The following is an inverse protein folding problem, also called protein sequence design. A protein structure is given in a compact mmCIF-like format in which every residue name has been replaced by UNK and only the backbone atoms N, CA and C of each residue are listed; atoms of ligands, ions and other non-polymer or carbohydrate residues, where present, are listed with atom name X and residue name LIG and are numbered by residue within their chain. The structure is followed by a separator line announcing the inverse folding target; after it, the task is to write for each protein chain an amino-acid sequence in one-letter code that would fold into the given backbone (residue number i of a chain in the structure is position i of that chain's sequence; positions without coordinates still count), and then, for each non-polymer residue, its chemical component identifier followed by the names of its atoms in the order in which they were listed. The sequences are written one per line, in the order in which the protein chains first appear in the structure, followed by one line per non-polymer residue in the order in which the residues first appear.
data_IF_832984798317
#
_entry.id   IF_832984798317
#
_cell.length_a   1.000
_cell.length_b   1.000
_cell.length_c   1.000
_cell.angle_alpha   90.00
_cell.angle_beta   90.00
_cell.angle_gamma   90.00
#
_symmetry.space_group_name_H-M   'P 1'
#
loop_
_entity.id
_entity.type
_entity.pdbx_description
1 polymer ?
#
# COMPACT_ATOMS: atom_id res chain seq x y z
N UNK A 1 0.42 6.75 -28.76
CA UNK A 1 0.27 6.56 -27.13
C UNK A 1 1.29 5.99 -26.63
N UNK A 2 2.34 6.81 -26.04
CA UNK A 2 3.27 6.82 -25.73
C UNK A 2 3.26 5.91 -24.19
N UNK A 3 3.85 4.60 -23.84
CA UNK A 3 3.56 4.29 -22.42
C UNK A 3 5.48 4.40 -21.92
N UNK A 4 4.84 4.77 -20.67
CA UNK A 4 6.22 5.17 -19.85
C UNK A 4 5.93 3.89 -18.65
N UNK A 5 7.55 3.32 -18.81
CA UNK A 5 7.62 2.42 -17.47
C UNK A 5 7.85 3.27 -15.89
N UNK A 6 7.60 2.21 -15.00
CA UNK A 6 7.43 3.15 -13.23
C UNK A 6 8.99 3.75 -13.13
N UNK A 7 10.34 3.26 -13.36
CA UNK A 7 11.12 4.25 -13.38
C UNK A 7 10.86 5.37 -13.79
N UNK A 8 10.46 5.24 -15.10
CA UNK A 8 10.37 6.49 -16.03
C UNK A 8 9.37 7.88 -15.55
N UNK A 9 8.30 7.37 -14.59
CA UNK A 9 7.16 7.93 -14.06
C UNK A 9 7.70 8.51 -12.72
N UNK A 10 8.64 7.75 -12.06
CA UNK A 10 9.32 7.99 -11.05
C UNK A 10 10.17 9.16 -11.00
N UNK A 11 10.75 9.27 -12.22
CA UNK A 11 11.93 10.11 -12.45
C UNK A 11 11.25 11.45 -12.90
N UNK A 12 10.23 11.13 -14.06
CA UNK A 12 9.59 12.18 -13.96
C UNK A 12 8.91 13.26 -12.79
N UNK A 13 8.13 12.36 -11.82
CA UNK A 13 8.15 13.25 -10.42
C UNK A 13 9.46 13.77 -9.63
N UNK A 14 10.13 13.08 -9.82
CA UNK A 14 11.40 13.89 -9.19
C UNK A 14 11.94 15.29 -9.91
N UNK A 15 12.20 15.34 -11.29
CA UNK A 15 12.06 16.60 -11.98
C UNK A 15 10.96 17.14 -11.76
N UNK A 16 9.84 17.05 -11.10
CA UNK A 16 8.89 18.01 -10.96
C UNK A 16 8.39 18.34 -12.03
N UNK A 17 8.21 17.12 -13.24
CA UNK A 17 7.98 17.01 -14.50
C UNK A 17 6.10 16.68 -14.57
N UNK A 18 6.03 16.08 -13.44
CA UNK A 18 4.54 15.71 -13.00
C UNK A 18 4.50 15.94 -11.52
N UNK A 19 3.09 16.11 -11.49
CA UNK A 19 2.34 15.97 -9.75
C UNK A 19 1.35 14.89 -10.07
N UNK A 20 2.52 13.88 -9.54
CA UNK A 20 1.70 12.95 -9.55
C UNK A 20 0.89 12.66 -7.94
N UNK A 21 1.00 14.04 -7.00
CA UNK A 21 0.02 14.22 -6.34
C UNK A 21 -1.47 13.97 -6.53
N UNK A 22 -1.91 14.44 -7.48
CA UNK A 22 -3.17 14.44 -7.66
C UNK A 22 -3.92 13.07 -8.15
N UNK A 23 -2.63 11.88 -8.46
CA UNK A 23 -3.34 10.90 -7.41
C UNK A 23 -3.00 9.85 -6.72
N UNK A 24 -2.42 10.90 -5.66
CA UNK A 24 -2.27 10.18 -4.54
C UNK A 24 -2.50 11.24 -3.19
N UNK A 25 -3.52 12.19 -3.61
CA UNK A 25 -3.99 12.96 -2.50
C UNK A 25 -5.17 12.67 -1.67
N UNK A 26 -5.25 11.43 -1.81
CA UNK A 26 -6.87 11.33 -0.72
C UNK A 26 -6.42 9.76 -1.08
N UNK A 27 -5.20 9.03 -0.52
CA UNK A 27 -5.68 7.97 0.60
C UNK A 27 -6.46 8.18 1.49
N UNK A 28 -7.71 8.12 1.39
CA UNK A 28 -8.52 8.48 2.33
C UNK A 28 -7.76 8.27 4.22
N UNK A 29 -8.26 9.19 5.17
CA UNK A 29 -7.32 9.19 6.16
C UNK A 29 -8.30 7.67 6.74
N UNK A 30 -9.47 7.78 6.39
CA UNK A 30 -10.11 6.49 6.96
C UNK A 30 -10.03 5.06 6.47
N UNK A 31 -9.46 4.94 5.33
CA UNK A 31 -8.68 3.43 4.53
C UNK A 31 -7.73 3.48 5.58
N UNK A 32 -6.47 4.46 5.81
CA UNK A 32 -5.64 4.05 6.58
C UNK A 32 -6.14 3.59 7.84
N UNK A 33 -6.97 4.27 8.45
CA UNK A 33 -7.13 4.01 9.82
C UNK A 33 -7.94 2.71 10.13
N UNK A 34 -8.38 2.09 9.19
CA UNK A 34 -9.61 0.91 9.33
C UNK A 34 -8.02 0.33 8.95
N UNK A 35 -7.41 0.24 7.84
CA UNK A 35 -5.96 -0.70 8.08
C UNK A 35 -5.30 -0.88 9.30
N UNK A 36 -4.80 0.36 10.10
CA UNK A 36 -4.00 0.11 10.98
C UNK A 36 -4.85 -0.17 12.00
N UNK A 37 -5.95 0.04 12.34
CA UNK A 37 -6.84 -0.87 13.61
C UNK A 37 -6.87 -2.29 13.18
N UNK A 38 -7.29 -2.73 11.91
CA UNK A 38 -7.95 -4.28 11.95
C UNK A 38 -5.82 -4.87 11.91
N UNK A 39 -5.08 -4.76 10.92
CA UNK A 39 -3.70 -4.86 11.41
C UNK A 39 -3.22 -5.19 13.48
N UNK A 40 -3.58 -3.83 13.86
CA UNK A 40 -3.60 -4.35 15.55
C UNK A 40 -4.17 -4.79 15.98
N UNK A 41 -5.40 -5.41 15.63
CA UNK A 41 -6.46 -5.83 16.59
C UNK A 41 -5.92 -8.02 15.73
N UNK A 42 -5.47 -8.08 14.51
CA UNK A 42 -4.87 -9.25 14.14
C UNK A 42 -3.37 -9.55 15.12
N UNK A 43 -3.06 -8.18 15.08
CA UNK A 43 -1.62 -8.55 15.68
C UNK A 43 -0.33 -8.38 14.40
N UNK A 44 -0.47 -9.84 14.01
CA UNK A 44 0.36 -10.13 13.05
C UNK A 44 -0.56 -11.30 12.12
N UNK A 45 -0.47 -10.59 10.42
CA UNK A 45 -1.01 -11.55 9.58
C UNK A 45 -0.25 -11.38 8.14
N UNK A 46 -0.80 -11.78 7.05
CA UNK A 46 -0.11 -11.59 6.16
C UNK A 46 -1.23 -10.44 5.16
N UNK A 47 -0.82 -10.12 4.11
CA UNK A 47 -1.03 -8.90 3.38
C UNK A 47 -2.43 -9.53 2.92
N UNK A 48 -2.53 -10.37 2.45
CA UNK A 48 -4.04 -11.04 1.79
C UNK A 48 -5.10 -11.16 2.50
N UNK A 49 -4.99 -11.64 3.97
CA UNK A 49 -5.74 -12.11 5.19
C UNK A 49 -6.36 -10.62 5.24
N UNK A 50 -5.32 -9.62 5.72
CA UNK A 50 -6.04 -7.85 5.92
C UNK A 50 -6.29 -7.66 4.86
N UNK A 51 -6.60 -7.65 3.58
CA UNK A 51 -7.17 -7.13 2.78
C UNK A 51 -8.43 -7.98 2.96
N UNK A 52 -8.38 -8.92 2.42
CA UNK A 52 -9.70 -10.08 2.66
C UNK A 52 -11.16 -9.68 3.28
N UNK A 53 -10.32 -9.67 4.75
CA UNK A 53 -10.92 -8.84 6.29
C UNK A 53 -11.51 -7.37 6.04
N UNK A 54 -10.75 -7.01 5.36
CA UNK A 54 -11.73 -5.30 4.93
C UNK A 54 -12.68 -4.83 3.55
N UNK A 55 -13.01 -6.02 2.52
CA UNK A 55 -13.66 -5.82 1.57
C UNK A 55 -13.62 -7.04 0.92
N UNK A 56 -14.95 -7.16 0.32
CA UNK A 56 -15.44 -8.36 -0.70
C UNK A 56 -14.85 -7.29 -2.12
N UNK A 57 -14.57 -6.08 -2.16
CA UNK A 57 -15.20 -5.79 -3.72
C UNK A 57 -13.74 -5.51 -4.12
N UNK A 58 -13.22 -6.40 -5.44
CA UNK A 58 -12.06 -6.18 -5.94
C UNK A 58 -11.02 -5.10 -6.17
N UNK A 59 -12.06 -3.94 -6.66
CA UNK A 59 -11.39 -2.59 -6.52
C UNK A 59 -10.94 -2.17 -5.68
N UNK A 60 -12.02 -2.28 -4.24
CA UNK A 60 -11.36 -1.49 -3.50
C UNK A 60 -9.94 -2.49 -2.59
N UNK A 61 -9.94 -3.71 -3.19
CA UNK A 61 -8.42 -4.59 -2.64
C UNK A 61 -7.56 -3.85 -3.03
N UNK A 62 -7.73 -3.80 -4.26
CA UNK A 62 -6.73 -3.31 -5.31
C UNK A 62 -6.02 -1.81 -4.39
N UNK A 63 -6.93 -1.40 -4.12
CA UNK A 63 -6.75 0.50 -3.32
C UNK A 63 -6.32 -0.33 -1.60
N UNK A 64 -6.69 -0.57 -1.07
CA UNK A 64 -6.09 -1.40 -0.01
C UNK A 64 -4.40 -1.98 -0.18
N UNK A 65 -4.26 -2.80 -1.38
CA UNK A 65 -2.69 -2.96 -1.22
C UNK A 65 -2.09 -1.95 -1.65
N UNK A 66 -2.26 -0.93 -2.52
CA UNK A 66 -1.29 0.02 -2.99
C UNK A 66 -1.15 0.74 -1.07
N UNK A 67 -2.41 0.66 -0.44
CA UNK A 67 -2.02 1.39 0.76
C UNK A 67 -1.37 0.51 1.72
N UNK A 68 -1.42 -0.76 1.70
CA UNK A 68 -0.17 -1.56 2.80
C UNK A 68 1.20 -1.29 1.93
N UNK A 69 1.63 -1.19 0.60
CA UNK A 69 2.87 -0.79 0.61
C UNK A 69 3.37 0.42 0.84
N UNK A 70 2.23 1.65 0.22
CA UNK A 70 2.70 2.35 0.99
C UNK A 70 3.27 3.14 2.24
N UNK A 71 2.15 2.29 3.59
CA UNK A 71 2.92 2.17 5.01
C UNK A 71 4.02 1.79 5.25
N UNK A 72 3.82 0.21 4.43
CA UNK A 72 5.19 -0.26 4.49
C UNK A 72 6.75 0.46 4.07
N UNK A 73 6.27 1.20 2.99
CA UNK A 73 7.42 2.27 2.43
C UNK A 73 7.74 3.12 3.28
N UNK A 74 7.22 4.07 4.11
CA UNK A 74 6.87 4.47 4.84
C UNK A 74 7.22 4.12 6.79
N UNK A 75 7.22 2.77 6.92
CA UNK A 75 7.63 1.95 8.04
C UNK A 75 6.81 2.34 9.44
N UNK A 76 5.57 2.40 8.86
CA UNK A 76 4.06 2.40 9.66
C UNK A 76 3.96 0.90 10.15
N UNK A 77 4.48 0.38 8.87
CA UNK A 77 4.03 -1.36 8.54
C UNK A 77 4.73 -2.10 9.00
N UNK A 78 5.43 -2.84 9.57
CA UNK A 78 6.94 -3.77 9.35
C UNK A 78 6.25 -4.90 8.51
N UNK A 79 7.90 -5.01 8.03
CA UNK A 79 7.49 -6.63 7.25
C UNK A 79 9.09 -7.57 7.61
N UNK A 80 9.33 -8.25 7.09
CA UNK A 80 10.72 -9.47 6.79
C UNK A 80 11.21 -9.00 5.30
N UNK A 81 11.91 -7.79 4.89
CA UNK A 81 12.32 -7.58 3.77
C UNK A 81 13.62 -8.64 3.25
N UNK A 82 13.76 -9.50 4.25
CA UNK A 82 14.77 -10.59 3.40
C UNK A 82 14.06 -11.79 2.83
N UNK A 83 12.69 -11.11 2.57
CA UNK A 83 11.95 -11.93 2.21
C UNK A 83 11.20 -11.13 0.79
N UNK A 84 10.47 -11.98 -0.37
CA UNK A 84 9.66 -11.54 -1.37
C UNK A 84 9.19 -11.40 -1.07
N UNK A 85 8.62 -9.76 -1.53
CA UNK A 85 7.32 -8.85 -1.06
C UNK A 85 6.41 -9.16 -1.88
N UNK A 86 4.92 -9.94 -1.81
CA UNK A 86 3.46 -10.21 -2.28
C UNK A 86 3.16 -10.48 -1.30
N UNK A 87 1.37 -10.54 -1.74
CA UNK A 87 0.28 -10.69 -0.78
C UNK A 87 0.42 -11.64 0.75
N UNK A 88 1.21 -13.01 0.68
CA UNK A 88 1.58 -13.85 1.14
C UNK A 88 2.28 -12.84 2.12
N UNK A 89 3.27 -11.93 2.17
CA UNK A 89 3.90 -11.05 3.01
C UNK A 89 3.22 -11.35 4.40
N UNK A 90 4.03 -11.69 5.37
CA UNK A 90 3.95 -11.67 6.72
C UNK A 90 3.89 -10.01 7.34
N UNK A 91 2.90 -9.08 7.96
CA UNK A 91 3.33 -7.75 8.41
C UNK A 91 2.39 -7.51 10.13
N UNK A 92 3.22 -6.97 10.47
CA UNK A 92 2.71 -6.45 11.91
C UNK A 92 2.99 -4.63 11.93
N UNK A 93 2.02 -4.35 13.05
CA UNK A 93 1.95 -2.92 13.44
C UNK A 93 3.57 -2.66 14.12
N UNK A 94 3.72 -1.29 13.84
CA UNK A 94 5.19 -0.76 14.52
C UNK A 94 5.51 -1.06 16.25
#
# INVERSE_FOLDING_TARGET
MVILNWNQVLTLKRNGVINITGICNKVDDLIIFSLLNKLNFLKECNIKHLIDSLSEDEYKKAELIYCVWYLIANRYIKCDLNKDLNLNTVIWAT
#
